data_IF_291198079379
#
_entry.id   IF_291198079379
#
_cell.length_a   1.000
_cell.length_b   1.000
_cell.length_c   1.000
_cell.angle_alpha   90.00
_cell.angle_beta   90.00
_cell.angle_gamma   90.00
#
_symmetry.space_group_name_H-M   'P 1'
#
loop_
_entity.id
_entity.type
_entity.pdbx_description
1 polymer ?
#
# COMPACT_ATOMS: atom_id res chain seq x y z
N UNK A 1 -4.81 6.91 17.72
CA UNK A 1 -5.80 6.72 17.60
C UNK A 1 -5.68 5.18 17.01
N UNK A 2 -6.63 4.28 17.07
CA UNK A 2 -6.15 2.94 16.13
C UNK A 2 -6.93 2.93 15.26
N UNK A 3 -6.07 2.09 13.78
CA UNK A 3 -6.70 1.84 12.85
C UNK A 3 -7.04 0.13 12.72
N UNK A 4 -7.68 -0.06 11.81
CA UNK A 4 -8.57 0.42 11.01
C UNK A 4 -9.76 1.10 11.24
N UNK A 5 -10.48 2.24 10.58
CA UNK A 5 -11.88 2.90 11.17
C UNK A 5 -12.87 2.47 9.50
N UNK A 6 -14.34 2.75 9.92
CA UNK A 6 -14.77 3.01 9.14
C UNK A 6 -14.96 4.52 8.62
N UNK A 7 -14.86 4.82 7.44
CA UNK A 7 -15.08 5.94 6.29
C UNK A 7 -16.53 6.31 5.97
N UNK A 8 -17.23 7.49 6.86
CA UNK A 8 -18.49 7.80 6.25
C UNK A 8 -17.98 8.96 5.49
N UNK A 9 -18.05 9.31 4.19
CA UNK A 9 -18.13 10.18 3.13
C UNK A 9 -18.83 11.54 3.38
N UNK A 10 -19.80 11.47 3.81
CA UNK A 10 -20.55 12.57 4.28
C UNK A 10 -20.54 13.30 5.94
N UNK A 11 -19.60 12.71 6.84
CA UNK A 11 -19.05 13.20 7.52
C UNK A 11 -17.52 13.05 7.72
N UNK A 12 -17.19 13.23 6.77
CA UNK A 12 -15.65 13.44 6.17
C UNK A 12 -15.57 15.18 6.31
N UNK A 13 -14.23 16.12 6.08
CA UNK A 13 -14.24 17.21 6.33
C UNK A 13 -13.26 17.18 5.02
N UNK A 14 -14.33 18.12 3.63
CA UNK A 14 -13.39 18.54 2.84
C UNK A 14 -12.07 19.60 3.34
N UNK A 15 -11.00 19.29 2.51
CA UNK A 15 -9.88 19.38 2.69
C UNK A 15 -9.09 19.68 1.40
N UNK A 16 -8.34 20.44 0.91
CA UNK A 16 -7.38 20.86 0.04
C UNK A 16 -6.02 20.63 0.69
N UNK A 17 -5.85 19.41 -0.10
CA UNK A 17 -3.81 18.74 0.47
C UNK A 17 -3.30 18.81 -0.59
N UNK A 18 -3.60 19.29 -2.01
CA UNK A 18 -2.85 19.34 -3.05
C UNK A 18 -2.94 17.66 -3.81
N UNK A 19 -2.16 17.81 -4.64
CA UNK A 19 -1.86 16.33 -5.10
C UNK A 19 -1.05 15.74 -4.40
N UNK A 20 -1.08 14.20 -4.33
CA UNK A 20 -0.10 13.84 -4.06
C UNK A 20 0.67 13.29 -5.42
N UNK A 21 2.12 12.94 -4.69
CA UNK A 21 2.81 12.95 -6.22
C UNK A 21 3.59 11.80 -6.03
N UNK A 22 4.34 11.01 -6.86
CA UNK A 22 4.78 9.37 -7.41
C UNK A 22 6.37 9.78 -7.88
N UNK A 23 6.94 9.51 -7.74
CA UNK A 23 8.41 9.42 -7.90
C UNK A 23 8.64 9.00 -9.34
N UNK A 24 9.67 8.89 -10.08
CA UNK A 24 9.36 8.38 -11.34
C UNK A 24 9.41 6.78 -11.65
N UNK A 25 10.49 6.27 -10.22
CA UNK A 25 10.65 5.23 -9.75
C UNK A 25 9.27 4.38 -9.56
N UNK A 26 8.01 5.14 -9.34
CA UNK A 26 6.48 4.61 -9.34
C UNK A 26 5.95 3.83 -10.60
N UNK A 27 6.67 4.51 -12.31
CA UNK A 27 5.89 4.06 -13.21
C UNK A 27 7.29 3.25 -14.02
N UNK A 28 8.50 3.14 -13.35
CA UNK A 28 9.43 2.24 -14.28
C UNK A 28 9.10 0.59 -13.45
N UNK A 29 9.84 -0.24 -14.21
CA UNK A 29 9.89 -1.93 -13.54
C UNK A 29 10.78 -2.11 -12.35
N UNK A 30 10.47 -2.44 -10.97
CA UNK A 30 11.35 -2.44 -10.19
C UNK A 30 11.45 -4.58 -9.98
N UNK A 31 12.90 -4.24 -9.97
CA UNK A 31 12.72 -5.88 -9.31
C UNK A 31 12.40 -5.87 -7.77
N UNK A 32 11.75 -7.19 -7.15
CA UNK A 32 11.18 -7.13 -6.12
C UNK A 32 11.35 -8.27 -5.53
N UNK A 33 11.22 -9.03 -4.58
CA UNK A 33 11.40 -10.17 -3.80
C UNK A 33 9.43 -10.30 -3.12
N UNK A 34 8.64 -11.43 -3.56
CA UNK A 34 7.89 -12.07 -2.62
C UNK A 34 8.32 -12.73 -1.31
N UNK A 35 7.23 -12.29 0.24
CA UNK A 35 7.22 -12.95 1.23
C UNK A 35 6.20 -13.30 1.74
N UNK A 36 5.68 -14.59 1.71
CA UNK A 36 5.03 -15.55 2.88
C UNK A 36 5.28 -14.65 4.44
N UNK A 37 4.88 -13.99 4.96
CA UNK A 37 5.48 -13.42 6.21
C UNK A 37 4.68 -14.31 7.24
N UNK A 38 3.72 -15.07 7.23
CA UNK A 38 2.60 -15.76 7.97
C UNK A 38 1.74 -15.66 8.44
N UNK A 39 1.42 -14.34 7.85
CA UNK A 39 0.24 -13.41 8.00
C UNK A 39 -0.16 -12.99 6.81
N UNK A 40 0.42 -12.31 5.85
CA UNK A 40 -0.06 -11.71 4.14
C UNK A 40 1.24 -12.39 3.46
N UNK A 41 1.42 -11.95 2.61
CA UNK A 41 2.14 -11.63 1.02
C UNK A 41 2.43 -10.47 1.03
N UNK A 42 3.43 -10.34 1.70
CA UNK A 42 4.40 -8.75 1.28
C UNK A 42 5.36 -8.91 -0.18
N UNK A 43 5.34 -7.70 -0.80
CA UNK A 43 5.90 -7.04 -1.57
C UNK A 43 7.76 -6.45 -1.36
N UNK A 44 8.71 -6.69 -1.32
CA UNK A 44 9.80 -5.90 -0.86
C UNK A 44 10.70 -5.64 -2.34
N UNK A 45 11.15 -3.85 -2.69
CA UNK A 45 11.36 -3.40 -3.51
C UNK A 45 12.75 -3.80 -3.61
N UNK A 46 13.97 -4.49 -4.49
CA UNK A 46 15.13 -4.75 -4.12
C UNK A 46 15.64 -3.39 -4.52
N UNK A 47 16.95 -3.00 -3.80
CA UNK A 47 17.36 -1.75 -4.25
C UNK A 47 18.36 -1.67 -5.22
N UNK A 48 17.93 -1.59 -6.31
CA UNK A 48 19.45 -1.53 -7.61
C UNK A 48 20.19 -0.38 -7.88
N UNK A 49 18.98 1.36 -6.99
CA UNK A 49 20.17 2.40 -7.59
C UNK A 49 18.83 3.38 -6.52
N UNK A 50 17.79 3.35 -6.91
CA UNK A 50 16.64 4.32 -6.31
C UNK A 50 15.53 3.40 -5.49
N UNK A 51 15.11 4.29 -4.79
CA UNK A 51 13.73 3.77 -3.83
C UNK A 51 12.63 4.80 -4.02
N UNK A 52 11.88 4.44 -4.64
CA UNK A 52 9.92 4.91 -4.81
C UNK A 52 9.73 5.40 -3.69
N UNK A 53 9.77 7.02 -4.32
CA UNK A 53 9.14 7.93 -3.25
C UNK A 53 8.07 8.60 -3.39
N UNK A 54 6.98 8.67 -2.40
CA UNK A 54 5.71 10.02 -2.54
C UNK A 54 5.71 11.21 -1.65
N UNK A 55 5.32 12.08 -2.03
CA UNK A 55 5.05 13.60 -1.40
C UNK A 55 4.25 14.17 -1.97
N UNK A 56 4.25 15.45 -1.36
CA UNK A 56 3.00 16.15 -1.88
C UNK A 56 1.60 15.76 -0.89
N UNK A 57 0.27 15.87 -1.38
CA UNK A 57 -1.41 15.48 -0.89
C UNK A 57 -1.07 15.63 0.92
N UNK A 58 -0.44 16.91 0.90
CA UNK A 58 -0.28 17.83 2.21
C UNK A 58 0.49 16.64 3.24
N UNK A 59 1.40 16.10 3.29
CA UNK A 59 2.40 15.47 3.38
C UNK A 59 3.59 16.40 3.95
N UNK A 60 4.34 15.89 4.77
CA UNK A 60 5.71 17.25 5.31
C UNK A 60 6.67 16.75 5.16
N UNK A 61 7.25 15.73 4.16
CA UNK A 61 8.56 14.88 3.95
C UNK A 61 8.05 14.45 2.73
N UNK A 62 9.41 13.20 2.39
CA UNK A 62 9.73 12.58 1.19
C UNK A 62 9.17 11.38 2.47
N UNK A 63 8.39 10.18 1.61
CA UNK A 63 8.07 8.83 1.54
C UNK A 63 8.53 7.85 1.19
N UNK A 64 9.91 7.48 1.77
CA UNK A 64 9.78 5.75 0.92
C UNK A 64 9.25 5.04 1.26
N UNK A 65 8.98 3.97 0.11
CA UNK A 65 8.46 2.35 0.26
C UNK A 65 9.41 1.82 1.01
N UNK A 66 8.88 0.96 2.21
CA UNK A 66 9.34 -0.32 2.51
C UNK A 66 9.21 -1.35 1.97
N UNK A 67 7.18 -1.43 2.28
CA UNK A 67 7.04 -2.97 1.72
C UNK A 67 5.72 -2.33 1.16
N UNK A 68 5.28 -3.44 0.55
CA UNK A 68 3.40 -3.35 0.55
C UNK A 68 3.16 -5.03 0.49
N UNK A 69 1.84 -4.89 0.95
CA UNK A 69 1.28 -6.22 1.03
C UNK A 69 -0.49 -6.14 1.57
N UNK A 70 -0.98 -7.04 1.86
CA UNK A 70 -2.33 -7.29 1.17
C UNK A 70 -2.87 -7.99 2.38
N UNK A 71 -4.43 -7.84 2.70
CA UNK A 71 -5.44 -8.29 3.42
C UNK A 71 -7.11 -8.78 2.47
N UNK A 72 -6.66 -10.19 2.41
CA UNK A 72 -8.54 -10.34 2.32
C UNK A 72 -9.50 -10.19 2.87
N UNK A 73 -10.38 -9.30 2.65
CA UNK A 73 -11.23 -8.55 2.94
C UNK A 73 -10.78 -7.56 3.78
N UNK A 74 -11.14 -5.82 3.38
CA UNK A 74 -10.58 -4.90 3.59
C UNK A 74 -10.59 -4.44 5.03
N UNK A 75 -9.51 -4.51 5.32
CA UNK A 75 -9.72 -3.48 6.47
C UNK A 75 -10.46 -2.59 7.28
N UNK A 76 -10.61 -1.48 6.58
CA UNK A 76 -11.17 -0.22 6.08
C UNK A 76 -12.76 -0.81 5.81
N UNK A 77 -13.67 0.20 6.08
CA UNK A 77 -14.68 0.11 5.95
C UNK A 77 -15.31 1.49 4.99
N UNK A 78 -15.76 1.82 3.54
CA UNK A 78 -16.10 3.16 3.34
C UNK A 78 -17.26 3.23 2.82
N UNK A 79 -18.11 3.81 3.26
CA UNK A 79 -19.79 4.24 2.83
C UNK A 79 -20.26 3.31 3.56
N UNK A 80 -20.00 2.22 4.72
CA UNK A 80 -20.31 0.81 4.83
C UNK A 80 -20.45 -0.56 4.08
N UNK A 81 -19.53 -0.14 3.46
CA UNK A 81 -18.87 -1.38 2.26
C UNK A 81 -17.27 -1.89 2.70
N UNK A 82 -17.00 -2.82 2.12
CA UNK A 82 -15.97 -3.68 2.60
C UNK A 82 -15.66 -4.36 1.10
N UNK A 83 -14.53 -4.27 0.96
CA UNK A 83 -14.03 -4.51 -0.30
C UNK A 83 -13.49 -6.31 -0.29
N UNK A 84 -13.37 -7.13 -1.08
CA UNK A 84 -12.62 -8.35 -1.24
C UNK A 84 -10.92 -8.31 -0.97
N UNK A 85 -10.32 -7.60 -1.11
CA UNK A 85 -9.26 -7.20 -0.90
C UNK A 85 -8.67 -5.69 -0.82
N UNK A 86 -7.73 -5.51 0.42
CA UNK A 86 -6.93 -3.87 0.83
C UNK A 86 -5.66 -4.21 0.42
N UNK A 87 -4.65 -3.30 -0.44
CA UNK A 87 -3.62 -2.81 -0.49
C UNK A 87 -3.12 -1.99 0.50
N UNK A 88 -2.19 -2.42 0.80
CA UNK A 88 -1.66 -1.18 2.00
C UNK A 88 0.09 -1.57 1.29
N UNK A 89 0.73 -0.07 1.12
CA UNK A 89 1.57 0.27 0.27
C UNK A 89 2.55 1.42 1.70
N UNK A 90 3.76 0.40 2.38
CA UNK A 90 4.11 1.29 3.60
C UNK A 90 5.29 2.31 3.23
N UNK A 91 5.26 3.31 3.77
CA UNK A 91 5.90 4.34 3.67
C UNK A 91 7.00 4.47 4.96
N UNK A 92 8.01 5.17 4.92
CA UNK A 92 8.77 6.13 5.65
C UNK A 92 9.59 6.92 5.61
N UNK A 93 9.20 8.23 6.63
CA UNK A 93 9.72 9.52 6.43
C UNK A 93 11.11 9.47 5.84
N UNK A 94 11.92 10.03 4.88
CA UNK A 94 13.93 9.88 4.56
C UNK A 94 14.14 10.46 5.85
N UNK A 95 13.82 11.65 6.18
CA UNK A 95 14.67 12.58 7.46
C UNK A 95 14.51 11.59 8.73
N UNK A 96 13.48 10.82 8.90
CA UNK A 96 14.41 9.37 10.04
C UNK A 96 15.29 8.83 9.77
N UNK A 97 15.73 8.84 8.77
CA UNK A 97 16.99 7.92 8.04
C UNK A 97 16.60 6.38 7.84
N UNK A 98 15.50 5.45 8.94
CA UNK A 98 15.09 4.33 8.64
C UNK A 98 13.53 4.05 8.90
N UNK A 99 13.29 3.07 9.04
CA UNK A 99 11.70 2.61 9.13
C UNK A 99 11.29 2.49 10.45
N UNK A 100 12.56 2.00 10.94
CA UNK A 100 12.63 1.82 12.61
C UNK A 100 12.46 2.81 13.27
N UNK A 101 13.35 3.63 12.96
CA UNK A 101 13.70 5.34 13.23
C UNK A 101 12.41 6.16 13.13
N UNK A 102 12.04 6.41 12.06
CA UNK A 102 10.29 6.65 11.65
C UNK A 102 9.28 5.93 12.77
N UNK A 103 9.75 4.83 13.34
CA UNK A 103 8.55 4.50 13.93
C UNK A 103 8.16 5.12 15.39
N UNK A 104 9.20 5.96 15.70
CA UNK A 104 9.42 6.75 16.79
C UNK A 104 8.51 8.36 16.80
N UNK A 105 8.22 8.71 15.88
CA UNK A 105 7.36 10.48 15.65
C UNK A 105 6.01 9.98 14.64
N UNK A 106 5.27 10.67 15.26
CA UNK A 106 3.69 10.67 14.66
C UNK A 106 3.63 10.67 12.89
N UNK A 107 4.24 11.66 12.68
CA UNK A 107 4.47 11.68 10.57
C UNK A 107 5.47 10.67 10.05
N UNK A 108 6.35 9.91 10.99
CA UNK A 108 6.90 9.20 10.52
C UNK A 108 6.87 7.83 9.82
N UNK A 109 5.24 7.82 9.87
CA UNK A 109 4.50 6.45 8.45
C UNK A 109 3.60 7.06 7.62
N UNK A 110 3.91 6.34 6.33
CA UNK A 110 2.60 7.25 5.39
C UNK A 110 2.44 5.34 5.03
N UNK A 111 0.50 4.99 5.04
CA UNK A 111 0.44 4.02 4.39
C UNK A 111 -0.60 4.55 3.27
N UNK A 112 -0.32 4.19 2.00
CA UNK A 112 -1.27 4.33 1.19
C UNK A 112 -2.29 2.97 1.17
N UNK A 113 -3.53 3.12 1.54
CA UNK A 113 -4.79 2.36 1.32
C UNK A 113 -5.33 1.79 -0.26
N UNK A 114 -5.36 1.09 -0.72
CA UNK A 114 -5.78 0.89 -2.42
C UNK A 114 -6.99 -0.44 -2.62
N UNK A 115 -8.04 0.01 -2.39
CA UNK A 115 -9.30 -1.33 -2.44
C UNK A 115 -9.30 -2.21 -3.78
N UNK A 116 -9.32 -2.91 -3.79
CA UNK A 116 -9.65 -4.10 -5.04
C UNK A 116 -10.86 -4.39 -4.83
N UNK A 117 -12.00 -4.48 -6.25
CA UNK A 117 -13.04 -5.15 -6.44
C UNK A 117 -13.17 -6.33 -7.68
N UNK A 118 -13.88 -7.23 -7.24
CA UNK A 118 -14.21 -8.54 -7.62
C UNK A 118 -14.72 -7.96 -8.93
N UNK A 119 -15.03 -7.44 -10.08
CA UNK A 119 -16.21 -6.99 -11.04
C UNK A 119 -16.22 -7.33 -12.43
N UNK A 120 -14.84 -7.49 -12.50
CA UNK A 120 -14.39 -8.08 -13.67
C UNK A 120 -13.86 -9.62 -14.59
N UNK A 121 -14.01 -9.90 -15.58
CA UNK A 121 -13.47 -11.07 -15.98
C UNK A 121 -12.01 -10.90 -16.36
N UNK A 122 -11.20 -9.53 -16.63
CA UNK A 122 -9.91 -9.50 -17.48
C UNK A 122 -9.20 -9.34 -16.03
N UNK A 123 -8.21 -10.38 -15.87
CA UNK A 123 -7.38 -10.13 -15.16
C UNK A 123 -6.24 -8.71 -15.05
N UNK A 124 -6.19 -7.98 -13.58
CA UNK A 124 -5.17 -7.28 -13.54
C UNK A 124 -3.33 -7.67 -14.03
N UNK A 125 -3.08 -7.46 -15.10
CA UNK A 125 -1.70 -7.82 -15.21
C UNK A 125 -0.84 -7.25 -14.21
N UNK A 126 -0.81 -6.60 -13.87
CA UNK A 126 0.08 -6.09 -12.37
C UNK A 126 -0.22 -7.41 -11.15
N UNK A 127 -0.84 -8.11 -10.94
CA UNK A 127 -0.49 -9.14 -9.96
C UNK A 127 0.00 -10.35 -10.37
N UNK A 128 0.31 -10.76 -12.04
CA UNK A 128 0.89 -11.76 -12.59
C UNK A 128 1.99 -12.01 -11.95
N UNK A 129 3.11 -11.40 -12.28
CA UNK A 129 4.08 -11.46 -11.24
C UNK A 129 4.34 -11.75 -9.79
N UNK A 130 3.14 -11.57 -9.15
CA UNK A 130 3.63 -11.73 -7.51
C UNK A 130 2.77 -13.05 -7.91
N UNK A 131 1.77 -13.99 -8.53
CA UNK A 131 0.75 -14.28 -8.28
C UNK A 131 1.31 -15.98 -9.07
N UNK A 132 2.22 -15.50 -9.62
CA UNK A 132 3.02 -16.60 -10.23
C UNK A 132 4.08 -17.08 -9.65
N UNK A 133 4.59 -15.96 -8.16
CA UNK A 133 5.31 -16.47 -7.36
C UNK A 133 5.24 -17.27 -5.84
N UNK A 134 3.70 -16.98 -5.63
CA UNK A 134 2.98 -17.85 -4.30
C UNK A 134 2.82 -18.91 -3.95
N UNK A 135 3.16 -20.43 -4.91
CA UNK A 135 3.10 -21.30 -4.85
C UNK A 135 4.56 -21.83 -4.53
N UNK A 136 5.80 -21.00 -4.43
CA UNK A 136 6.68 -21.25 -3.95
C UNK A 136 7.28 -20.57 -2.44
N UNK A 137 6.33 -19.72 -1.88
CA UNK A 137 6.18 -19.52 -0.78
C UNK A 137 5.39 -19.74 -0.15
N UNK A 138 4.19 -20.11 -0.53
CA UNK A 138 2.75 -21.12 0.56
C UNK A 138 3.46 -21.33 1.56
N UNK A 139 4.67 -22.36 1.37
CA UNK A 139 4.72 -23.07 2.79
C UNK A 139 5.88 -22.94 3.28
N UNK A 140 7.03 -21.55 3.02
CA UNK A 140 7.80 -21.76 3.45
C UNK A 140 7.65 -19.65 3.88
N UNK A 141 7.58 -19.77 5.17
CA UNK A 141 7.71 -18.38 5.85
C UNK A 141 8.65 -17.78 6.26
N UNK A 142 8.38 -16.78 5.89
CA UNK A 142 9.93 -15.67 6.46
C UNK A 142 11.01 -16.40 5.19
N UNK A 143 10.80 -17.04 4.10
CA UNK A 143 11.65 -16.88 3.31
C UNK A 143 11.03 -16.10 1.44
N UNK A 144 11.77 -15.31 1.33
CA UNK A 144 11.83 -14.28 0.33
C UNK A 144 12.08 -14.88 -1.10
N UNK A 145 11.37 -14.58 -2.00
CA UNK A 145 11.75 -14.77 -3.09
C UNK A 145 11.68 -14.03 -4.65
N UNK A 146 12.34 -13.78 -5.19
CA UNK A 146 12.69 -13.33 -5.96
C UNK A 146 11.82 -13.33 -7.53
N UNK A 147 10.96 -11.74 -7.54
CA UNK A 147 10.08 -12.24 -8.39
C UNK A 147 11.09 -11.77 -10.33
N UNK A 148 10.02 -13.07 -10.98
CA UNK A 148 11.10 -13.34 -11.90
C UNK A 148 10.71 -11.72 -12.85
N UNK A 149 9.66 -11.52 -12.97
CA UNK A 149 9.56 -10.25 -13.54
C UNK A 149 9.17 -8.82 -13.17
N UNK A 150 9.96 -7.95 -13.75
CA UNK A 150 10.09 -6.77 -12.71
C UNK A 150 8.03 -5.93 -12.72
N UNK A 151 7.78 -5.71 -11.04
CA UNK A 151 6.85 -4.85 -11.22
C UNK A 151 6.57 -3.52 -11.07
N UNK A 152 5.46 -2.68 -11.96
CA UNK A 152 5.43 -1.53 -12.03
C UNK A 152 4.33 -1.10 -11.08
N UNK A 153 4.62 -0.41 -10.17
CA UNK A 153 4.07 0.31 -8.56
C UNK A 153 2.72 0.86 -8.97
N UNK A 154 2.76 1.89 -9.96
CA UNK A 154 1.54 2.88 -10.07
C UNK A 154 0.68 1.68 -10.88
N UNK A 155 0.73 0.54 -11.69
CA UNK A 155 -0.29 -0.28 -12.13
C UNK A 155 -1.08 -0.82 -10.79
N UNK A 156 -0.72 -0.97 -9.69
CA UNK A 156 -1.41 -1.61 -8.55
C UNK A 156 -2.27 -0.38 -7.68
N UNK A 157 -2.60 1.31 -8.37
CA UNK A 157 -3.37 1.99 -7.76
C UNK A 157 -4.49 2.27 -8.30
N UNK A 158 -5.44 2.88 -7.89
CA UNK A 158 -6.79 2.92 -8.94
C UNK A 158 -6.31 4.21 -9.80
N UNK A 159 -7.28 4.23 -11.38
CA UNK A 159 -7.03 5.57 -12.14
C UNK A 159 -7.31 6.90 -11.72
N UNK A 160 -8.14 6.92 -10.64
CA UNK A 160 -8.24 8.46 -9.81
C UNK A 160 -7.70 8.28 -7.91
N UNK A 161 -5.85 8.97 -8.71
CA UNK A 161 -5.01 9.48 -6.92
C UNK A 161 -5.12 10.34 -6.86
N UNK A 162 -5.98 11.25 -7.23
CA UNK A 162 -5.72 12.82 -6.89
C UNK A 162 -7.44 13.15 -5.55
N UNK A 163 -8.06 12.25 -5.34
CA UNK A 163 -8.82 11.83 -4.41
C UNK A 163 -8.74 11.37 -3.56
N UNK A 164 -8.77 11.48 -2.03
CA UNK A 164 -8.13 10.66 -1.26
C UNK A 164 -8.88 11.00 0.37
N UNK A 165 -9.13 10.38 0.92
CA UNK A 165 -9.57 10.26 2.93
C UNK A 165 -7.94 10.09 3.45
N UNK A 166 -7.94 11.03 4.06
CA UNK A 166 -6.58 11.17 5.34
C UNK A 166 -7.12 11.43 6.17
N UNK A 167 -6.35 10.60 7.08
CA UNK A 167 -6.62 10.54 8.82
C UNK A 167 -5.04 10.02 9.48
N UNK A 168 -4.95 10.60 10.63
CA UNK A 168 -4.17 9.98 11.66
C UNK A 168 -4.33 8.62 12.23
N UNK A 169 -3.90 7.56 12.27
CA UNK A 169 -3.99 6.75 12.79
C UNK A 169 -3.12 5.47 13.32
N UNK A 170 -2.73 4.36 13.40
CA UNK A 170 -1.86 3.24 13.42
C UNK A 170 -1.16 2.54 12.80
N UNK A 171 -0.31 1.90 12.77
CA UNK A 171 -0.27 0.33 11.65
C UNK A 171 -1.51 -0.54 12.90
N UNK A 172 -1.88 -1.01 11.43
CA UNK A 172 -2.57 -2.71 11.96
C UNK A 172 -2.11 -3.56 12.50
N UNK A 173 -0.82 -3.86 12.24
CA UNK A 173 0.18 -4.73 12.56
C UNK A 173 1.67 -4.50 12.19
N UNK A 174 2.25 -5.28 12.95
CA UNK A 174 2.47 -5.43 14.75
C UNK A 174 2.25 -3.99 15.54
N UNK A 175 2.28 -4.21 16.61
CA UNK A 175 2.74 -3.20 17.59
C UNK A 175 1.64 -2.13 17.71
N UNK A 176 0.82 -1.92 16.83
CA UNK A 176 -0.36 -0.98 17.00
C UNK A 176 0.01 0.52 17.12
N UNK A 177 1.20 0.84 16.17
CA UNK A 177 2.03 2.03 16.63
C UNK A 177 0.59 3.58 16.16
N UNK A 178 1.16 4.43 16.81
CA UNK A 178 0.00 5.37 16.38
C UNK A 178 0.39 6.55 16.03
N UNK A 179 1.49 6.10 15.02
CA UNK A 179 2.67 6.98 13.71
C UNK A 179 2.33 6.97 12.27
N UNK A 180 0.90 6.45 11.77
CA UNK A 180 0.40 6.23 10.39
C UNK A 180 -0.43 7.42 10.51
N UNK A 181 -0.29 8.47 9.25
CA UNK A 181 -0.65 9.06 8.51
C UNK A 181 -1.64 7.85 7.41
N UNK A 182 -2.55 7.57 7.67
CA UNK A 182 -3.39 7.23 6.43
C UNK A 182 -3.81 7.60 4.97
N UNK A 183 -4.09 7.36 3.58
CA UNK A 183 -4.27 7.97 2.91
C UNK A 183 -4.79 6.83 2.02
N UNK A 184 -6.26 6.81 2.19
CA UNK A 184 -6.83 6.05 1.06
C UNK A 184 -7.56 6.37 0.00
N UNK A 185 -7.30 5.17 -1.50
CA UNK A 185 -8.27 6.27 -2.48
C UNK A 185 -10.06 5.43 -2.10
N UNK A 186 -10.79 6.00 -2.38
CA UNK A 186 -12.23 5.69 -2.37
C UNK A 186 -12.71 4.87 -3.40
N UNK A 187 -11.80 5.55 -5.09
CA UNK A 187 -12.19 4.48 -6.32
C UNK A 187 -11.39 2.88 -6.24
N UNK A 188 -12.16 2.12 -6.15
CA UNK A 188 -11.41 0.69 -5.94
C UNK A 188 -10.50 0.61 -7.65
N UNK A 189 -9.72 -0.08 -7.11
CA UNK A 189 -8.77 -0.82 -8.76
C UNK A 189 -9.72 -2.66 -8.96
N UNK A 190 -9.44 -3.15 -9.74
CA UNK A 190 -10.43 -3.91 -10.05
C UNK A 190 -9.15 -5.14 -10.61
N UNK A 191 -9.62 -6.46 -9.90
CA UNK A 191 -8.78 -7.51 -10.44
C UNK A 191 -10.03 -9.04 -10.83
N UNK A 192 -9.81 -10.02 -11.53
CA UNK A 192 -10.97 -11.12 -11.87
C UNK A 192 -10.83 -11.73 -10.53
N UNK A 193 -11.74 -12.85 -10.65
CA UNK A 193 -12.08 -13.54 -9.64
C UNK A 193 -11.11 -14.92 -9.62
N UNK A 194 -10.09 -15.30 -10.40
CA UNK A 194 -8.80 -15.83 -10.39
C UNK A 194 -7.60 -15.18 -9.60
N UNK A 195 -7.56 -13.81 -9.82
CA UNK A 195 -6.96 -14.02 -8.77
C UNK A 195 -7.05 -13.32 -7.54
#
# INVERSE_FOLDING_TARGET
>A
MQSPIAIDQNRAIDRHFGELQFSTDYYQGQSADVTNTGHTVEVKILNNNSVPVIYGGGLKNEYALASFHFHWGSEHVINRRRYPLEGHFVHFARNYKSFQNALNFKDGIVVLATFYNVVTKTPNLAFDPIISEIPKVAHDVNRPVQLQDPIILNNFFPSNTRNFFRYQGSLTTPNCNEVVTWILFPTPSYISPSQ
#
